data_IF_808394991758
#
_entry.id   IF_808394991758
#
_cell.length_a   1.000
_cell.length_b   1.000
_cell.length_c   1.000
_cell.angle_alpha   90.00
_cell.angle_beta   90.00
_cell.angle_gamma   90.00
#
_symmetry.space_group_name_H-M   'P 1'
#
loop_
_entity.id
_entity.type
_entity.pdbx_description
1 polymer ?
#
# COMPACT_ATOMS: atom_id res chain seq x y z
N UNK A 1 -2.68 -11.07 13.14
CA UNK A 1 -2.84 -10.35 11.98
C UNK A 1 -2.01 -9.35 11.52
N UNK A 2 -2.02 -9.97 9.55
CA UNK A 2 -0.86 -9.14 9.30
C UNK A 2 -1.46 -7.70 8.67
N UNK A 3 -3.10 -7.39 8.75
CA UNK A 3 -3.42 -6.21 8.35
C UNK A 3 -3.30 -5.56 9.41
N UNK A 4 -2.87 -3.82 10.11
CA UNK A 4 -3.08 -2.90 11.10
C UNK A 4 -4.16 -2.23 10.73
N UNK A 5 -4.54 -1.40 9.68
CA UNK A 5 -5.53 -0.66 9.06
C UNK A 5 -5.66 -0.68 7.39
N UNK A 6 -7.02 -0.28 7.17
CA UNK A 6 -6.93 0.14 5.82
C UNK A 6 -7.51 1.52 5.93
N UNK A 7 -7.06 2.09 5.69
CA UNK A 7 -6.77 4.25 5.06
C UNK A 7 -7.02 4.60 3.72
N UNK A 8 -7.43 5.83 3.43
CA UNK A 8 -6.81 6.25 2.30
C UNK A 8 -5.56 7.54 2.44
N UNK A 9 -4.91 7.06 1.40
CA UNK A 9 -3.44 7.46 2.17
C UNK A 9 -3.57 8.79 0.70
N UNK A 10 -2.97 10.30 1.59
CA UNK A 10 -2.77 11.27 0.96
C UNK A 10 -1.86 11.40 0.20
N UNK A 11 -1.23 12.62 0.08
CA UNK A 11 -0.20 12.93 -0.83
C UNK A 11 1.40 12.04 -0.59
N UNK A 12 1.89 11.50 -1.81
CA UNK A 12 2.73 10.07 -1.64
C UNK A 12 3.61 10.94 -2.01
N UNK A 13 5.22 11.36 -1.49
CA UNK A 13 6.27 12.18 -2.13
C UNK A 13 7.11 11.20 -2.85
N UNK A 14 7.39 10.83 -3.84
CA UNK A 14 8.47 10.50 -4.98
C UNK A 14 9.74 10.13 -4.02
N UNK A 15 10.25 8.74 -3.59
CA UNK A 15 11.84 8.68 -3.76
C UNK A 15 12.49 7.96 -4.75
N UNK A 16 13.40 9.40 -4.41
CA UNK A 16 14.68 9.10 -5.68
C UNK A 16 15.24 7.96 -5.78
N UNK A 17 15.44 7.84 -7.22
CA UNK A 17 16.16 6.25 -7.68
C UNK A 17 15.26 4.72 -6.71
N UNK A 18 14.03 4.93 -6.49
CA UNK A 18 13.54 3.55 -5.96
C UNK A 18 13.04 3.28 -7.05
N UNK A 19 12.63 1.38 -6.46
CA UNK A 19 12.00 0.79 -7.80
C UNK A 19 10.87 1.30 -7.75
N UNK A 20 10.30 0.06 -9.30
CA UNK A 20 9.15 0.75 -9.65
C UNK A 20 7.74 0.58 -8.69
N UNK A 21 8.32 -0.24 -7.80
CA UNK A 21 6.89 -1.27 -6.66
C UNK A 21 7.10 0.18 -5.28
N UNK A 22 7.96 0.76 -5.36
CA UNK A 22 7.89 1.86 -4.26
C UNK A 22 7.03 3.20 -4.49
N UNK A 23 6.01 3.15 -4.81
CA UNK A 23 5.78 4.82 -5.23
C UNK A 23 6.55 6.00 -4.19
N UNK A 24 6.40 6.13 -3.19
CA UNK A 24 7.05 6.81 -2.58
C UNK A 24 7.17 6.64 -1.11
N UNK A 25 6.89 7.54 0.10
CA UNK A 25 6.67 8.06 0.88
C UNK A 25 5.32 8.72 1.31
N UNK A 26 4.22 8.37 2.58
CA UNK A 26 4.06 9.21 2.78
C UNK A 26 3.45 9.45 4.20
N UNK A 27 2.81 10.83 4.94
CA UNK A 27 2.62 10.67 6.69
C UNK A 27 1.25 10.37 6.68
N UNK A 28 1.36 9.30 7.43
CA UNK A 28 0.00 8.81 8.39
C UNK A 28 -0.35 9.06 9.62
N UNK A 29 -0.93 9.81 10.32
CA UNK A 29 -1.01 9.70 12.16
C UNK A 29 0.69 10.28 12.70
N UNK A 30 1.26 11.39 11.86
CA UNK A 30 2.57 11.70 12.31
C UNK A 30 3.70 10.17 12.52
N UNK A 31 3.69 9.57 11.54
CA UNK A 31 3.98 8.20 10.74
C UNK A 31 4.75 8.27 9.72
N UNK A 32 6.00 8.21 8.99
CA UNK A 32 6.94 7.97 7.62
C UNK A 32 5.80 6.12 7.34
N UNK A 33 5.42 6.51 5.88
CA UNK A 33 5.13 4.96 5.61
C UNK A 33 5.63 4.72 4.05
N UNK A 34 6.04 3.78 4.20
CA UNK A 34 6.46 3.28 2.40
C UNK A 34 5.19 2.48 1.82
N UNK A 35 4.92 3.60 0.49
CA UNK A 35 4.08 3.12 0.02
C UNK A 35 3.82 2.19 -1.16
N UNK A 36 3.81 1.30 -1.41
CA UNK A 36 3.92 0.32 -2.47
C UNK A 36 2.57 0.20 -3.80
N UNK A 37 3.01 0.19 -5.06
CA UNK A 37 2.35 0.30 -5.66
C UNK A 37 2.39 -1.66 -6.43
N UNK A 38 1.28 -1.79 -5.81
CA UNK A 38 0.70 -3.20 -5.73
C UNK A 38 0.93 -3.53 -7.19
N UNK A 39 0.11 -2.94 -7.73
CA UNK A 39 -0.02 -3.25 -9.35
C UNK A 39 1.71 -3.23 -9.95
N UNK A 40 2.21 -2.56 -9.72
CA UNK A 40 4.16 -2.48 -10.00
C UNK A 40 5.17 -3.48 -9.46
N UNK A 41 4.73 -3.94 -8.25
CA UNK A 41 4.71 -5.48 -8.00
C UNK A 41 4.86 -6.48 -8.42
N UNK A 42 3.15 -6.84 -8.57
CA UNK A 42 3.11 -7.94 -9.36
C UNK A 42 2.90 -7.79 -11.55
N UNK A 43 3.94 -6.91 -11.70
CA UNK A 43 3.90 -6.68 -13.15
C UNK A 43 2.86 -6.23 -14.14
N UNK A 44 1.88 -5.84 -13.25
CA UNK A 44 1.00 -5.33 -14.02
C UNK A 44 0.52 -3.92 -15.02
N UNK A 45 0.44 -3.90 -15.08
CA UNK A 45 0.12 -2.07 -16.13
C UNK A 45 -0.31 -1.22 -15.21
N UNK A 46 0.04 0.23 -15.60
CA UNK A 46 -0.21 1.26 -14.65
C UNK A 46 -2.19 1.35 -14.62
N UNK A 47 -2.73 1.73 -13.54
CA UNK A 47 -3.85 2.07 -13.78
C UNK A 47 -4.28 3.30 -14.12
N UNK A 48 -5.47 3.52 -14.83
CA UNK A 48 -5.67 4.98 -15.34
C UNK A 48 -6.01 5.83 -14.48
N UNK A 49 -6.68 5.45 -12.93
CA UNK A 49 -6.67 6.33 -12.13
C UNK A 49 -5.78 5.98 -10.96
N UNK A 50 -5.43 6.79 -9.99
CA UNK A 50 -4.23 6.66 -8.66
C UNK A 50 -5.14 6.39 -7.74
N UNK A 51 -4.52 5.07 -7.62
CA UNK A 51 -5.52 4.76 -6.43
C UNK A 51 -4.38 5.14 -4.99
N UNK A 52 -6.38 5.40 -4.28
CA UNK A 52 -5.90 6.20 -2.90
C UNK A 52 -5.78 5.73 -1.80
N UNK A 53 -6.46 4.70 -1.96
CA UNK A 53 -6.72 3.19 -0.77
C UNK A 53 -5.54 2.78 -0.56
N UNK A 54 -5.14 2.06 0.70
CA UNK A 54 -4.15 1.39 1.28
C UNK A 54 -4.49 0.89 2.19
N UNK A 55 -3.89 -0.60 1.93
CA UNK A 55 -4.07 -1.74 3.51
C UNK A 55 -2.23 -1.25 3.86
N UNK A 56 -2.36 -1.00 5.60
CA UNK A 56 -1.03 -1.04 6.34
C UNK A 56 -1.02 -2.38 7.04
N UNK A 57 0.26 -1.95 6.73
CA UNK A 57 1.08 -3.19 7.60
C UNK A 57 2.19 -3.17 8.07
N UNK A 58 2.81 -3.88 8.89
CA UNK A 58 4.26 -3.96 9.64
C UNK A 58 4.74 -5.20 9.61
N UNK A 59 5.90 -4.95 8.58
CA UNK A 59 7.06 -6.10 8.37
C UNK A 59 8.68 -5.12 9.00
N UNK A 60 9.07 -6.16 10.30
CA UNK A 60 10.18 -6.04 10.82
C UNK A 60 10.50 -4.23 10.79
N UNK A 61 9.36 -3.88 12.16
CA UNK A 61 8.94 -2.84 12.34
C UNK A 61 8.62 -1.35 11.82
N UNK A 62 8.76 -1.51 10.49
CA UNK A 62 8.22 -0.83 9.55
C UNK A 62 7.07 -0.85 8.58
N UNK A 63 6.68 0.18 8.56
CA UNK A 63 5.29 0.93 8.22
C UNK A 63 4.89 1.15 6.46
N UNK A 64 4.03 -0.28 6.00
CA UNK A 64 4.17 0.04 4.67
C UNK A 64 2.55 0.30 4.37
N UNK A 65 2.51 0.95 3.36
CA UNK A 65 0.99 1.51 2.88
C UNK A 65 0.99 0.21 1.46
N UNK A 66 0.13 -0.62 1.31
CA UNK A 66 -0.14 -1.13 0.11
C UNK A 66 -1.00 -1.02 -0.63
N UNK A 67 -0.85 0.03 -1.33
CA UNK A 67 -2.04 0.39 -2.33
C UNK A 67 -3.36 -0.96 -3.28
N UNK A 68 -4.56 -0.59 -3.06
CA UNK A 68 -5.12 -1.64 -3.49
C UNK A 68 -6.20 -0.48 -4.62
N UNK A 69 -6.92 -1.06 -5.22
CA UNK A 69 -8.40 -0.22 -6.29
C UNK A 69 -9.70 -0.37 -5.23
N UNK A 70 -9.58 -1.54 -4.56
CA UNK A 70 -10.77 -1.38 -3.58
C UNK A 70 -10.87 -2.43 -2.36
N UNK A 71 -11.21 -2.09 -1.26
CA UNK A 71 -11.82 -2.90 -0.58
C UNK A 71 -12.97 -3.67 -0.41
N UNK A 72 -13.31 -4.71 -0.24
CA UNK A 72 -15.13 -5.27 -0.56
C UNK A 72 -15.08 -5.90 0.94
N UNK A 73 -14.56 -6.85 1.69
CA UNK A 73 -15.30 -7.65 3.24
C UNK A 73 -14.59 -8.35 3.56
N UNK A 74 -14.30 -8.62 4.79
CA UNK A 74 -13.25 -9.72 5.41
C UNK A 74 -13.95 -10.97 5.00
N UNK A 75 -13.35 -11.83 4.61
CA UNK A 75 -14.44 -13.33 4.49
C UNK A 75 -13.08 -14.39 4.99
N UNK A 76 -13.75 -15.32 5.70
CA UNK A 76 -12.71 -16.48 6.33
C UNK A 76 -12.30 -17.57 5.27
N UNK A 77 -10.99 -17.86 5.07
CA UNK A 77 -10.66 -18.65 4.05
C UNK A 77 -10.10 -20.06 5.04
N UNK A 78 -10.20 -21.22 4.37
CA UNK A 78 -10.09 -22.19 4.51
C UNK A 78 -8.96 -23.02 3.09
N UNK A 79 -7.46 -23.06 3.58
CA UNK A 79 -6.60 -23.79 2.69
C UNK A 79 -6.84 -25.12 2.81
N UNK A 80 -7.95 -25.63 1.84
CA UNK A 80 -8.01 -27.16 2.00
C UNK A 80 -7.12 -27.58 0.67
#
# INVERSE_FOLDING_TARGET
>A
SQVESVVDIGSIIPVPRAERQVRGLAALRSRVVTVIDTRAALGLEAAEVDASRAIITIVEGHYYAILVDALDDVAPFDLT
#
